data_IF_948209285483
#
_entry.id   IF_948209285483
#
_cell.length_a   1.000
_cell.length_b   1.000
_cell.length_c   1.000
_cell.angle_alpha   90.00
_cell.angle_beta   90.00
_cell.angle_gamma   90.00
#
_symmetry.space_group_name_H-M   'P 1'
#
loop_
_entity.id
_entity.type
_entity.pdbx_description
1 polymer ?
#
# COMPACT_ATOMS: atom_id res chain seq x y z
N UNK A 1 -17.67 -4.73 9.05
CA UNK A 1 -16.77 -3.65 9.91
C UNK A 1 -15.41 -3.85 10.10
N UNK A 2 -15.25 -5.68 10.23
CA UNK A 2 -13.36 -5.85 10.37
C UNK A 2 -12.88 -5.14 9.82
N UNK A 3 -13.52 -5.59 8.26
CA UNK A 3 -12.16 -5.21 7.26
C UNK A 3 -12.19 -3.87 6.63
N UNK A 4 -12.86 -2.72 7.63
CA UNK A 4 -13.33 -1.34 7.01
C UNK A 4 -12.27 -1.05 7.93
N UNK A 5 -12.28 -1.15 9.43
CA UNK A 5 -11.32 -0.79 10.44
C UNK A 5 -9.98 -1.05 10.05
N UNK A 6 -9.68 -2.17 9.36
CA UNK A 6 -8.48 -2.59 8.89
C UNK A 6 -7.66 -1.67 8.05
N UNK A 7 -8.71 -2.05 7.05
CA UNK A 7 -8.37 -0.51 5.82
C UNK A 7 -7.68 0.54 6.27
N UNK A 8 -8.66 1.24 7.57
CA UNK A 8 -8.09 2.37 8.19
C UNK A 8 -6.90 2.85 8.86
N UNK A 9 -6.89 1.44 9.51
CA UNK A 9 -5.83 1.14 10.15
C UNK A 9 -4.87 0.75 9.38
N UNK A 10 -4.85 0.44 8.31
CA UNK A 10 -3.65 0.30 7.75
C UNK A 10 -2.83 1.39 6.94
N UNK A 11 -4.15 2.09 6.62
CA UNK A 11 -3.83 3.76 5.87
C UNK A 11 -3.02 4.32 7.05
N UNK A 12 -3.59 4.44 7.94
CA UNK A 12 -2.78 5.39 8.85
C UNK A 12 -1.55 5.63 9.02
N UNK A 13 -1.19 3.88 9.12
CA UNK A 13 0.15 3.43 9.30
C UNK A 13 0.72 3.47 8.54
N UNK A 14 0.47 3.68 6.86
CA UNK A 14 1.19 4.22 5.91
C UNK A 14 1.13 5.59 5.36
N UNK A 15 0.33 5.87 6.08
CA UNK A 15 0.77 8.02 6.35
C UNK A 15 1.92 7.90 7.10
N UNK A 16 1.73 7.60 8.27
CA UNK A 16 3.34 7.58 9.01
C UNK A 16 4.42 7.35 8.65
N UNK A 17 4.53 5.58 7.83
CA UNK A 17 5.59 5.29 7.19
C UNK A 17 6.11 5.96 5.88
N UNK A 18 4.91 6.15 5.41
CA UNK A 18 5.55 7.31 3.64
C UNK A 18 6.43 8.54 4.08
N UNK A 19 6.21 9.17 6.00
CA UNK A 19 7.67 9.95 5.56
C UNK A 19 8.45 9.53 6.13
N UNK A 20 8.72 8.42 6.81
CA UNK A 20 9.86 7.62 7.28
C UNK A 20 10.73 7.26 5.97
N UNK A 21 9.77 6.84 4.83
CA UNK A 21 10.12 6.09 4.11
C UNK A 21 10.50 7.41 2.77
N UNK A 22 10.04 8.61 2.63
CA UNK A 22 10.50 9.39 1.68
C UNK A 22 11.75 9.83 2.56
N UNK A 23 12.11 10.13 3.71
CA UNK A 23 13.81 9.93 4.26
C UNK A 23 14.38 8.58 3.30
N UNK A 24 13.99 7.79 3.87
CA UNK A 24 15.43 6.20 3.41
C UNK A 24 15.32 6.36 2.10
N UNK A 25 14.47 6.83 1.21
CA UNK A 25 14.43 6.49 -0.29
C UNK A 25 15.53 7.49 -0.84
N UNK A 26 15.83 8.85 -0.12
CA UNK A 26 17.11 9.51 -0.48
C UNK A 26 18.27 8.91 -0.52
N UNK A 27 18.42 7.64 0.37
CA UNK A 27 19.91 6.97 0.44
C UNK A 27 19.73 5.66 0.27
N UNK A 28 18.58 5.00 0.12
CA UNK A 28 18.58 3.42 -0.70
C UNK A 28 17.59 3.57 -1.72
N UNK A 29 18.32 2.94 -2.72
CA UNK A 29 17.98 2.42 -4.04
C UNK A 29 16.05 1.96 -3.47
N UNK A 30 15.28 2.46 -4.35
CA UNK A 30 13.35 1.66 -4.20
C UNK A 30 13.15 0.39 -4.23
N UNK A 31 14.33 -0.63 -4.87
CA UNK A 31 14.23 -2.00 -5.59
C UNK A 31 14.96 -3.05 -4.04
N UNK A 32 15.88 -2.07 -3.68
CA UNK A 32 16.40 -2.27 -2.14
C UNK A 32 15.90 -2.25 -0.65
N UNK A 33 14.97 -0.44 -1.07
CA UNK A 33 14.08 -0.64 0.42
C UNK A 33 12.68 -1.53 0.29
N UNK A 34 12.38 -1.63 -0.83
CA UNK A 34 11.49 -2.94 -1.43
C UNK A 34 11.70 -4.07 -0.97
N UNK A 35 12.95 -4.71 -1.21
CA UNK A 35 13.59 -5.82 -0.82
C UNK A 35 13.78 -5.69 1.02
N UNK A 36 14.47 -4.72 1.88
CA UNK A 36 14.63 -4.38 2.95
C UNK A 36 13.63 -5.11 3.63
N UNK A 37 12.63 -4.12 3.77
CA UNK A 37 11.23 -3.83 4.14
C UNK A 37 10.89 -5.37 4.10
N UNK A 38 10.81 -5.72 2.84
CA UNK A 38 10.25 -7.23 2.79
C UNK A 38 10.65 -8.13 3.55
N UNK A 39 12.31 -8.57 3.32
CA UNK A 39 12.56 -9.43 4.55
C UNK A 39 12.23 -9.25 5.73
N UNK A 40 12.18 -7.93 6.61
CA UNK A 40 11.94 -7.80 7.72
C UNK A 40 10.74 -8.18 8.16
N UNK A 41 9.13 -8.04 7.49
CA UNK A 41 7.98 -7.99 7.53
C UNK A 41 7.93 -9.47 7.07
N UNK A 42 8.40 -10.52 6.45
CA UNK A 42 8.41 -11.75 6.75
C UNK A 42 8.98 -12.57 7.55
N UNK A 43 10.03 -11.91 8.61
CA UNK A 43 10.67 -12.30 9.65
C UNK A 43 9.44 -12.29 10.81
N UNK A 44 8.95 -11.06 10.91
CA UNK A 44 7.91 -11.39 11.76
C UNK A 44 6.80 -11.58 11.42
N UNK A 45 6.03 -12.36 10.43
CA UNK A 45 5.09 -12.50 10.00
C UNK A 45 5.22 -14.21 10.40
N UNK A 46 6.29 -14.94 10.17
CA UNK A 46 6.89 -16.20 10.33
C UNK A 46 6.90 -16.07 11.95
N UNK A 47 7.72 -15.70 12.82
CA UNK A 47 7.50 -15.26 13.77
C UNK A 47 6.16 -15.53 14.92
N UNK A 48 5.57 -14.55 13.93
CA UNK A 48 4.18 -14.64 14.22
C UNK A 48 3.12 -15.67 14.25
N UNK A 49 3.07 -16.04 13.12
CA UNK A 49 2.72 -17.43 12.78
C UNK A 49 3.21 -18.77 13.86
N UNK A 50 4.04 -19.02 14.00
CA UNK A 50 4.98 -19.83 15.06
C UNK A 50 4.50 -19.10 16.22
N UNK A 51 3.95 -18.30 17.05
CA UNK A 51 3.55 -18.18 18.34
C UNK A 51 2.04 -18.44 18.48
N UNK A 52 1.31 -18.73 17.25
CA UNK A 52 -0.08 -18.64 17.34
C UNK A 52 0.01 -20.31 16.61
N UNK A 53 0.76 -20.65 16.46
CA UNK A 53 0.88 -22.19 16.32
C UNK A 53 -0.19 -22.87 15.10
N UNK A 54 -0.03 -21.47 14.08
CA UNK A 54 -0.85 -21.88 13.24
C UNK A 54 -0.55 -23.48 12.48
N UNK A 55 -1.06 -24.37 12.13
CA UNK A 55 -0.88 -25.71 11.51
C UNK A 55 -0.93 -25.23 9.84
N UNK A 56 -0.02 -24.96 9.64
CA UNK A 56 0.30 -24.61 8.47
C UNK A 56 -0.82 -25.74 6.94
N UNK A 57 -1.73 -25.29 6.97
CA UNK A 57 -3.18 -25.86 6.09
C UNK A 57 -2.41 -26.17 4.63
N UNK A 58 -2.67 -27.65 4.23
CA UNK A 58 -2.29 -27.60 3.08
C UNK A 58 -3.02 -27.03 2.16
N UNK A 59 -2.17 -25.32 1.42
CA UNK A 59 -3.31 -24.19 0.56
C UNK A 59 -3.15 -24.88 -0.80
N UNK A 60 -4.82 -25.07 -1.77
CA UNK A 60 -4.81 -25.73 -3.16
C UNK A 60 -3.84 -24.66 -3.99
N UNK A 61 -3.12 -25.32 -4.98
CA UNK A 61 -2.16 -24.79 -5.90
C UNK A 61 -2.77 -23.26 -6.62
N UNK A 62 -3.97 -23.58 -7.13
CA UNK A 62 -4.34 -22.14 -7.51
C UNK A 62 -4.16 -20.83 -6.61
N UNK A 63 -5.26 -21.09 -5.28
CA UNK A 63 -4.99 -19.69 -4.12
C UNK A 63 -3.76 -19.49 -4.01
N UNK A 64 -2.80 -20.80 -3.71
CA UNK A 64 -1.29 -20.67 -3.86
C UNK A 64 -0.36 -19.54 -5.05
N UNK A 65 -0.80 -20.17 -6.13
CA UNK A 65 -0.28 -19.42 -7.11
C UNK A 65 -0.90 -17.81 -7.74
N UNK A 66 -2.03 -17.87 -7.86
CA UNK A 66 -3.06 -16.30 -7.60
C UNK A 66 -2.04 -15.41 -5.99
N UNK A 67 -2.18 -16.12 -5.79
CA UNK A 67 -1.32 -15.11 -4.07
C UNK A 67 -0.21 -14.43 -4.10
N UNK A 68 0.88 -15.77 -4.78
CA UNK A 68 2.53 -15.44 -5.11
C UNK A 68 1.95 -14.54 -6.40
N UNK A 69 1.40 -14.52 -7.11
CA UNK A 69 1.03 -13.86 -8.49
C UNK A 69 0.96 -11.86 -8.02
N UNK A 70 -0.26 -12.24 -7.14
CA UNK A 70 -0.63 -11.31 -6.60
C UNK A 70 0.97 -10.26 -5.69
N UNK A 71 1.61 -11.13 -4.79
CA UNK A 71 2.77 -10.68 -4.28
C UNK A 71 3.95 -9.76 -5.54
N UNK A 72 3.74 -10.68 -6.12
CA UNK A 72 5.14 -10.58 -7.53
C UNK A 72 3.99 -8.92 -8.19
N UNK A 73 3.19 -9.06 -8.53
CA UNK A 73 2.76 -8.05 -9.18
C UNK A 73 2.54 -6.48 -8.21
N UNK A 74 2.14 -6.51 -7.24
CA UNK A 74 1.43 -5.55 -6.28
C UNK A 74 2.66 -5.18 -5.23
N UNK A 75 3.18 -6.20 -4.63
CA UNK A 75 4.50 -5.97 -3.70
C UNK A 75 5.74 -5.93 -4.70
N UNK A 76 6.47 -6.53 -5.07
CA UNK A 76 7.53 -6.49 -6.24
C UNK A 76 7.00 -5.65 -6.68
N UNK A 77 6.87 -5.56 -7.85
CA UNK A 77 6.43 -4.58 -9.06
C UNK A 77 6.10 -3.52 -8.45
N UNK A 78 4.70 -3.32 -7.82
CA UNK A 78 4.38 -2.37 -7.53
C UNK A 78 4.27 -0.86 -6.45
N UNK A 79 5.44 -1.76 -5.52
CA UNK A 79 5.78 -0.92 -4.10
C UNK A 79 7.11 -0.26 -5.01
N UNK A 80 7.97 -0.90 -5.78
CA UNK A 80 8.97 -0.89 -6.59
C UNK A 80 8.96 0.64 -6.99
N UNK A 81 7.86 0.53 -8.18
CA UNK A 81 6.84 1.61 -8.97
C UNK A 81 6.57 2.74 -7.94
N UNK A 82 6.37 2.54 -6.89
CA UNK A 82 5.47 3.29 -6.09
C UNK A 82 6.53 3.94 -5.25
N UNK A 83 7.57 3.07 -4.86
CA UNK A 83 9.18 4.05 -4.58
C UNK A 83 9.86 4.36 -5.73
N UNK A 84 9.83 4.22 -6.60
CA UNK A 84 10.53 4.99 -8.15
C UNK A 84 9.40 6.32 -8.35
N UNK A 85 8.29 6.25 -8.21
CA UNK A 85 7.42 7.64 -7.90
C UNK A 85 7.65 8.80 -6.81
N UNK A 86 7.78 7.69 -5.70
CA UNK A 86 8.11 8.79 -4.73
C UNK A 86 9.34 9.16 -4.72
N UNK A 87 10.33 8.74 -4.97
CA UNK A 87 11.57 9.40 -5.01
C UNK A 87 11.70 10.82 -6.24
N UNK A 88 10.82 10.15 -7.35
CA UNK A 88 10.48 11.20 -8.69
C UNK A 88 9.92 12.24 -8.74
N UNK A 89 8.62 12.48 -8.02
CA UNK A 89 7.47 12.97 -7.43
C UNK A 89 7.56 13.38 -6.21
N UNK A 90 8.03 13.20 -5.18
CA UNK A 90 7.66 12.95 -3.80
C UNK A 90 6.02 12.96 -3.24
N UNK A 91 6.23 12.67 -1.93
CA UNK A 91 4.89 11.71 -1.65
C UNK A 91 3.41 12.37 -2.14
N UNK A 92 3.43 13.31 -1.98
CA UNK A 92 2.23 14.20 -2.39
C UNK A 92 1.67 13.84 -3.61
N UNK A 93 2.48 14.11 -4.88
CA UNK A 93 2.23 13.60 -6.46
C UNK A 93 1.60 12.34 -6.42
N UNK A 94 2.99 11.29 -5.74
CA UNK A 94 2.75 10.04 -6.03
C UNK A 94 1.24 9.69 -5.49
N UNK A 95 1.09 10.00 -3.67
CA UNK A 95 -0.47 10.03 -3.37
C UNK A 95 -1.71 10.18 -4.69
N UNK A 96 -1.66 11.35 -4.76
CA UNK A 96 -2.39 11.73 -5.62
C UNK A 96 -2.51 10.81 -6.93
N UNK A 97 -1.72 10.19 -7.30
CA UNK A 97 -1.86 9.14 -8.76
C UNK A 97 -2.33 8.24 -7.87
N UNK A 98 -2.01 7.70 -6.87
CA UNK A 98 -2.42 6.40 -6.05
C UNK A 98 -3.98 6.38 -6.03
N UNK A 99 -4.70 7.74 -5.83
CA UNK A 99 -6.09 7.47 -6.02
C UNK A 99 -6.84 6.78 -7.03
N UNK A 100 -5.86 6.52 -7.99
CA UNK A 100 -6.41 5.94 -9.56
C UNK A 100 -6.62 4.62 -8.75
N UNK A 101 -5.71 3.89 -8.17
CA UNK A 101 -6.41 2.12 -7.75
C UNK A 101 -7.32 1.88 -7.11
N UNK A 102 -8.40 2.84 -6.50
CA UNK A 102 -9.61 2.31 -5.89
C UNK A 102 -10.59 2.08 -6.88
N UNK A 103 -10.84 3.06 -7.96
CA UNK A 103 -11.85 3.02 -8.91
C UNK A 103 -11.14 1.40 -9.94
N UNK A 104 -9.73 1.80 -9.60
CA UNK A 104 -9.49 0.92 -10.98
C UNK A 104 -9.97 -0.70 -10.57
N UNK A 105 -9.48 -0.97 -8.94
CA UNK A 105 -9.71 -1.91 -8.09
C UNK A 105 -10.97 -2.36 -8.27
N UNK A 106 -11.89 -1.62 -7.74
CA UNK A 106 -13.60 -1.62 -8.31
C UNK A 106 -13.19 -2.13 -9.51
N UNK A 107 -13.34 -1.75 -10.59
CA UNK A 107 -13.66 -1.93 -11.91
C UNK A 107 -13.28 -3.20 -12.21
N UNK A 108 -11.95 -3.32 -12.16
CA UNK A 108 -11.33 -5.06 -11.76
C UNK A 108 -12.05 -6.15 -11.46
N UNK A 109 -12.54 -6.04 -9.75
CA UNK A 109 -12.91 -6.50 -9.27
C UNK A 109 -14.58 -6.80 -9.60
N UNK A 110 -15.15 -5.99 -10.28
CA UNK A 110 -16.60 -5.81 -11.09
C UNK A 110 -16.35 -7.25 -12.17
N UNK A 111 -15.29 -7.12 -12.68
CA UNK A 111 -15.41 -8.32 -14.37
C UNK A 111 -14.69 -9.15 -13.26
N UNK A 112 -13.55 -9.35 -12.75
CA UNK A 112 -12.96 -10.58 -12.27
C UNK A 112 -13.62 -11.48 -11.34
N UNK A 113 -14.34 -10.73 -10.56
CA UNK A 113 -14.98 -11.38 -9.52
C UNK A 113 -16.39 -11.53 -9.52
N UNK A 114 -17.14 -10.65 -10.27
CA UNK A 114 -18.06 -10.06 -10.21
C UNK A 114 -18.95 -9.58 -9.19
N UNK A 115 -18.14 -9.06 -8.52
CA UNK A 115 -18.53 -7.81 -7.14
C UNK A 115 -19.32 -6.76 -7.72
N UNK A 116 -20.70 -6.88 -7.30
CA UNK A 116 -21.33 -5.77 -7.45
C UNK A 116 -21.55 -4.35 -5.91
N UNK A 117 -20.88 -3.71 -6.67
CA UNK A 117 -21.20 -2.52 -5.86
C UNK A 117 -22.46 -1.61 -6.22
N UNK A 118 -23.43 -1.41 -4.81
CA UNK A 118 -24.30 -1.11 -4.91
C UNK A 118 -24.51 0.74 -5.06
N UNK A 119 -25.22 1.98 -5.15
CA UNK A 119 -25.12 3.07 -5.80
C UNK A 119 -24.73 3.59 -4.46
N UNK A 120 -24.91 3.30 -3.11
CA UNK A 120 -24.46 4.38 -2.24
C UNK A 120 -22.84 4.05 -1.79
N UNK A 121 -22.78 2.69 -2.01
CA UNK A 121 -21.59 2.52 -1.78
C UNK A 121 -20.46 3.47 -2.95
N UNK A 122 -20.47 3.68 -4.02
CA UNK A 122 -20.46 4.19 -5.12
C UNK A 122 -20.03 6.17 -4.87
N UNK A 123 -21.56 6.52 -3.90
CA UNK A 123 -21.80 7.58 -3.74
C UNK A 123 -20.17 7.99 -2.75
N UNK A 124 -20.26 6.64 -2.02
CA UNK A 124 -18.91 6.63 -0.67
C UNK A 124 -17.81 6.71 -1.41
N UNK A 125 -17.05 5.80 -2.41
CA UNK A 125 -16.08 5.73 -2.88
C UNK A 125 -16.13 7.03 -3.45
N UNK A 126 -16.67 8.12 -4.46
CA UNK A 126 -16.22 9.23 -5.21
C UNK A 126 -16.49 10.22 -4.54
N UNK A 127 -17.34 10.53 -3.25
CA UNK A 127 -16.51 11.75 -1.67
C UNK A 127 -15.51 11.68 -1.16
N UNK A 128 -15.36 10.22 -1.08
CA UNK A 128 -13.81 9.69 -0.75
C UNK A 128 -12.79 10.42 -1.24
N UNK A 129 -13.19 9.77 -2.09
CA UNK A 129 -11.59 9.85 -3.21
C UNK A 129 -11.35 11.74 -3.93
N UNK A 130 -12.66 12.32 -3.83
CA UNK A 130 -12.81 13.55 -4.35
C UNK A 130 -12.29 14.69 -2.92
N UNK A 131 -12.49 14.20 -1.92
CA UNK A 131 -11.64 14.81 -0.26
C UNK A 131 -10.40 14.17 -0.17
N UNK A 132 -10.36 13.13 -0.57
CA UNK A 132 -8.71 13.32 -0.61
C UNK A 132 -7.94 13.96 -1.85
N UNK A 133 -8.63 14.08 -2.82
CA UNK A 133 -7.82 14.20 -4.02
C UNK A 133 -8.14 15.99 -3.96
N UNK A 134 -9.12 16.83 -3.18
CA UNK A 134 -9.01 17.56 -3.12
C UNK A 134 -7.76 18.20 -1.49
N UNK A 135 -7.37 17.38 -0.78
CA UNK A 135 -6.72 17.59 0.08
C UNK A 135 -5.31 17.72 0.05
N UNK A 136 -4.59 16.64 -1.29
CA UNK A 136 -3.77 16.49 -1.76
C UNK A 136 -3.06 17.78 -2.79
N UNK A 137 -4.33 18.47 -3.57
CA UNK A 137 -4.37 19.46 -4.47
C UNK A 137 -4.39 20.80 -3.74
N UNK A 138 -4.57 20.84 -2.53
CA UNK A 138 -4.39 22.20 -2.10
C UNK A 138 -2.69 22.87 -2.05
N UNK A 139 -1.73 21.62 -1.12
CA UNK A 139 -0.43 22.20 -0.70
C UNK A 139 0.24 22.54 -1.69
N UNK A 140 0.11 22.84 -2.81
CA UNK A 140 0.76 23.11 -4.14
C UNK A 140 1.55 24.76 -3.74
N UNK A 141 2.55 24.92 -3.15
CA UNK A 141 3.08 25.85 -4.08
C UNK A 141 4.46 25.50 -3.92
N UNK A 142 4.74 25.35 -4.96
CA UNK A 142 6.33 24.88 -5.69
C UNK A 142 7.05 23.50 -5.66
N UNK A 143 6.91 23.22 -7.19
CA UNK A 143 8.47 22.35 -7.67
C UNK A 143 7.72 22.36 -9.08
N UNK A 144 8.42 23.04 -10.12
CA UNK A 144 8.71 23.16 -11.58
C UNK A 144 9.38 21.81 -12.09
N UNK A 145 9.20 20.48 -11.43
CA UNK A 145 9.57 19.61 -11.83
C UNK A 145 8.78 18.74 -12.50
N UNK A 146 8.57 18.81 -13.67
CA UNK A 146 7.64 17.90 -14.42
C UNK A 146 8.17 16.56 -14.96
N UNK A 147 8.52 15.91 -13.83
CA UNK A 147 9.59 14.69 -14.36
C UNK A 147 8.27 13.62 -14.26
N UNK A 148 8.06 13.25 -15.91
CA UNK A 148 7.04 12.50 -16.72
C UNK A 148 7.54 10.87 -16.15
N UNK A 149 8.64 10.59 -15.69
CA UNK A 149 8.72 9.37 -15.80
C UNK A 149 8.35 8.98 -14.17
N UNK A 150 8.40 9.92 -13.10
CA UNK A 150 7.68 9.72 -12.07
C UNK A 150 6.53 9.59 -12.21
N UNK A 151 5.53 10.04 -13.22
CA UNK A 151 4.10 10.19 -13.19
C UNK A 151 3.80 8.82 -13.70
N UNK A 152 4.45 8.25 -14.96
CA UNK A 152 4.67 6.33 -15.45
C UNK A 152 4.69 6.03 -14.16
N UNK A 153 5.48 5.53 -13.27
CA UNK A 153 5.81 4.84 -12.47
C UNK A 153 4.80 4.87 -11.23
N UNK A 154 3.85 6.25 -10.78
CA UNK A 154 2.85 6.20 -9.96
C UNK A 154 1.68 5.57 -11.12
N UNK A 155 1.53 5.67 -12.07
CA UNK A 155 0.35 4.90 -12.78
C UNK A 155 0.28 3.77 -12.74
N UNK A 156 1.59 3.13 -12.79
CA UNK A 156 1.81 1.81 -13.38
C UNK A 156 1.74 0.93 -11.75
N UNK A 157 2.46 1.73 -10.69
CA UNK A 157 2.48 1.35 -9.51
C UNK A 157 0.50 0.96 -8.93
N UNK A 158 0.03 2.40 -9.03
CA UNK A 158 -1.64 2.08 -8.73
C UNK A 158 -2.23 1.29 -9.71
N UNK A 159 -1.93 0.86 -10.87
CA UNK A 159 -2.16 -0.14 -11.60
C UNK A 159 -2.52 -2.00 -10.81
N UNK A 160 -0.41 -1.93 -10.68
CA UNK A 160 0.03 -2.88 -10.55
C UNK A 160 -0.76 -3.10 -8.63
N UNK A 161 -1.24 -2.44 -7.51
CA UNK A 161 -2.12 -2.72 -6.27
C UNK A 161 -2.97 -2.96 -6.87
N UNK A 162 -4.01 -2.40 -7.92
CA UNK A 162 -5.55 -2.82 -7.41
C UNK A 162 -5.48 -4.04 -8.34
N UNK A 163 -4.64 -4.43 -9.31
CA UNK A 163 -4.44 -6.10 -9.92
C UNK A 163 -4.42 -7.03 -8.53
N UNK A 164 -3.22 -6.46 -7.95
CA UNK A 164 -2.51 -7.32 -6.83
C UNK A 164 -3.70 -7.51 -5.58
N UNK A 165 -4.14 -6.30 -5.27
CA UNK A 165 -5.48 -6.67 -4.50
C UNK A 165 -6.41 -7.36 -4.89
N UNK A 166 -7.11 -7.55 -6.21
CA UNK A 166 -7.81 -7.99 -6.97
C UNK A 166 -7.72 -9.68 -7.04
N UNK A 167 -6.55 -9.82 -7.53
CA UNK A 167 -5.99 -11.14 -7.37
C UNK A 167 -5.79 -11.94 -5.63
N UNK A 168 -5.51 -11.10 -4.42
CA UNK A 168 -5.60 -11.45 -3.38
C UNK A 168 -6.84 -11.67 -2.84
N UNK A 169 -7.85 -10.86 -3.48
CA UNK A 169 -9.54 -10.82 -2.80
C UNK A 169 -9.83 -12.13 -3.93
N UNK A 170 -9.85 -12.27 -5.52
CA UNK A 170 -10.03 -13.98 -5.64
C UNK A 170 -9.59 -14.90 -4.91
N UNK A 171 -8.35 -14.89 -3.69
CA UNK A 171 -7.84 -15.81 -3.77
C UNK A 171 -8.72 -16.14 -1.90
N UNK A 172 -9.12 -15.22 -1.45
CA UNK A 172 -9.17 -14.89 -0.07
C UNK A 172 -10.90 -15.37 0.02
N UNK A 173 -11.61 -15.28 -0.52
CA UNK A 173 -12.92 -15.56 -0.83
C UNK A 173 -13.57 -16.70 -0.31
N UNK A 174 -13.31 -17.41 -1.13
CA UNK A 174 -13.52 -19.09 -1.09
C UNK A 174 -12.50 -20.21 -0.59
N UNK A 175 -11.21 -19.18 0.42
CA UNK A 175 -10.01 -20.19 0.75
C UNK A 175 -9.94 -20.05 2.04
N UNK A 176 -9.60 -21.28 2.54
CA UNK A 176 -9.79 -21.15 4.23
C UNK A 176 -8.09 -20.77 4.42
N UNK A 177 -7.30 -19.71 3.47
CA UNK A 177 -5.97 -19.03 4.11
C UNK A 177 -6.18 -17.75 4.99
N UNK A 178 -5.83 -17.81 5.95
CA UNK A 178 -5.58 -17.04 6.81
C UNK A 178 -5.12 -15.52 5.98
N UNK A 179 -5.67 -14.22 6.82
CA UNK A 179 -4.96 -13.19 5.99
C UNK A 179 -3.38 -12.98 6.58
N UNK A 180 -3.14 -13.67 7.53
CA UNK A 180 -1.35 -13.37 8.12
C UNK A 180 -1.11 -14.52 7.06
N UNK A 181 -0.99 -15.66 6.57
CA UNK A 181 -0.38 -15.89 5.80
C UNK A 181 -0.51 -15.68 3.86
N UNK A 182 -1.55 -15.47 3.85
CA UNK A 182 -1.77 -14.48 2.41
C UNK A 182 -0.85 -13.66 2.43
N UNK A 183 -0.51 -12.92 3.70
CA UNK A 183 0.70 -12.02 3.58
C UNK A 183 1.72 -12.00 3.32
N UNK A 184 2.24 -13.37 4.11
CA UNK A 184 3.48 -14.31 3.99
C UNK A 184 3.57 -14.94 2.54
N UNK A 185 2.43 -15.27 1.74
CA UNK A 185 2.68 -15.59 0.99
C UNK A 185 3.05 -14.44 -0.57
N UNK A 186 2.47 -13.72 -0.62
CA UNK A 186 2.49 -12.12 -1.20
C UNK A 186 3.48 -11.46 -0.84
N UNK A 187 4.54 -11.63 0.48
CA UNK A 187 5.55 -10.96 0.68
C UNK A 187 6.82 -11.73 0.08
N UNK A 188 6.99 -13.17 0.23
CA UNK A 188 7.62 -13.61 -0.20
C UNK A 188 8.01 -13.91 -1.53
N UNK A 189 6.71 -14.06 -2.63
CA UNK A 189 6.87 -13.64 -3.66
C UNK A 189 6.95 -12.49 -4.23
N UNK A 190 6.79 -11.57 -3.53
CA UNK A 190 7.53 -9.31 -3.65
C UNK A 190 8.81 -9.64 -3.90
N UNK A 191 9.04 -10.17 -2.78
CA UNK A 191 10.61 -10.33 -2.27
C UNK A 191 11.72 -10.89 -2.93
N UNK A 192 10.97 -12.02 -3.52
CA UNK A 192 11.70 -13.12 -4.46
C UNK A 192 11.63 -12.55 -5.77
N UNK A 193 10.83 -11.70 -6.53
CA UNK A 193 11.41 -11.40 -7.21
C UNK A 193 11.96 -9.98 -7.42
N UNK A 194 11.97 -9.19 -6.35
CA UNK A 194 13.30 -7.89 -5.95
C UNK A 194 14.23 -8.43 -6.12
N UNK A 195 14.33 -10.08 -5.88
CA UNK A 195 16.13 -10.46 -5.58
C UNK A 195 16.32 -10.50 -7.16
N UNK A 196 15.35 -11.52 -7.87
CA UNK A 196 15.66 -11.55 -9.52
C UNK A 196 15.86 -10.28 -10.10
N UNK A 197 15.20 -9.27 -10.33
CA UNK A 197 15.48 -7.96 -10.45
C UNK A 197 16.32 -7.45 -10.04
N UNK A 198 17.53 -7.41 -8.72
CA UNK A 198 18.58 -6.80 -8.36
C UNK A 198 19.70 -8.01 -9.38
N UNK A 199 19.73 -9.03 -9.66
CA UNK A 199 20.20 -9.84 -10.92
C UNK A 199 20.65 -8.97 -12.27
N UNK A 200 19.72 -8.04 -12.59
CA UNK A 200 19.81 -7.81 -14.09
C UNK A 200 20.51 -6.34 -13.72
N UNK A 201 21.37 -6.54 -14.79
CA UNK A 201 22.40 -5.12 -14.95
C UNK A 201 21.72 -3.67 -14.93
N UNK A 202 20.31 -3.51 -15.68
CA UNK A 202 19.56 -2.18 -15.92
C UNK A 202 19.17 -2.02 -14.11
N UNK A 203 18.47 -2.85 -13.55
CA UNK A 203 17.95 -2.75 -12.45
C UNK A 203 18.88 -2.56 -11.28
N UNK A 204 20.44 -3.45 -11.14
CA UNK A 204 21.44 -3.46 -10.59
C UNK A 204 22.73 -2.11 -10.82
N UNK A 205 22.43 -0.86 -11.33
CA UNK A 205 22.77 0.03 -11.89
C UNK A 205 23.03 1.01 -10.74
N UNK A 206 22.32 1.16 -9.74
CA UNK A 206 22.39 1.86 -8.78
C UNK A 206 23.15 0.98 -7.49
N UNK A 207 24.15 0.91 -7.36
CA UNK A 207 25.07 0.28 -5.99
C UNK A 207 24.56 -1.29 -5.38
N UNK A 208 25.37 -2.32 -5.29
CA UNK A 208 25.59 -3.39 -5.21
C UNK A 208 24.73 -3.22 -3.39
N UNK A 209 23.75 -3.94 -3.76
CA UNK A 209 23.04 -4.33 -2.23
C UNK A 209 24.00 -4.64 -0.87
N UNK A 210 25.11 -4.93 -1.01
CA UNK A 210 26.35 -5.14 -0.08
C UNK A 210 27.17 -3.64 0.00
N UNK A 211 27.16 -3.27 -0.77
CA UNK A 211 27.88 -1.42 -0.58
C UNK A 211 27.20 -1.06 0.32
N UNK A 212 25.28 -0.66 0.09
CA UNK A 212 24.06 -0.26 0.76
C UNK A 212 24.35 -0.28 1.81
N UNK A 213 24.26 -2.28 2.64
CA UNK A 213 24.13 -2.43 4.00
C UNK A 213 24.95 -1.93 4.48
N UNK A 214 26.42 -2.38 3.98
CA UNK A 214 28.07 -1.60 4.53
C UNK A 214 27.52 -0.59 5.07
N UNK A 215 26.93 0.71 4.29
CA UNK A 215 26.91 1.79 4.79
C UNK A 215 26.03 2.08 5.73
N UNK A 216 25.31 1.21 6.18
CA UNK A 216 24.11 1.41 7.40
C UNK A 216 24.39 1.79 8.87
N UNK A 217 24.30 3.18 9.57
CA UNK A 217 24.16 2.91 10.71
C UNK A 217 23.36 2.10 11.72
N UNK A 218 23.65 1.97 12.71
CA UNK A 218 22.69 0.86 13.73
C UNK A 218 21.26 1.62 13.42
N UNK A 219 21.53 3.22 13.62
CA UNK A 219 20.28 4.14 14.07
C UNK A 219 19.34 3.32 12.42
N UNK A 220 20.08 3.80 11.19
CA UNK A 220 19.59 3.65 10.10
C UNK A 220 18.35 1.91 9.90
N UNK A 221 19.27 1.25 10.39
CA UNK A 221 18.90 -0.04 10.74
C UNK A 221 17.49 -0.12 11.71
N UNK A 222 17.23 0.18 12.62
CA UNK A 222 16.59 0.33 13.66
C UNK A 222 15.45 1.22 12.92
N UNK A 223 15.46 2.23 11.99
CA UNK A 223 14.64 3.13 10.79
C UNK A 223 13.54 1.65 10.23
N UNK A 224 14.70 1.58 9.23
CA UNK A 224 13.82 0.55 8.46
C UNK A 224 13.08 -0.81 9.20
N UNK A 225 13.20 -1.38 10.13
CA UNK A 225 12.62 -2.23 10.75
C UNK A 225 11.44 -1.43 11.18
N UNK A 226 11.28 -0.71 11.91
CA UNK A 226 10.32 0.44 12.72
C UNK A 226 9.46 0.73 11.43
N UNK A 227 9.48 1.39 10.73
CA UNK A 227 9.06 1.14 9.51
C UNK A 227 8.42 0.21 8.48
N UNK A 228 9.27 -0.77 8.55
CA UNK A 228 8.82 -2.08 7.64
C UNK A 228 7.62 -3.06 8.53
N UNK A 229 7.79 -2.73 10.37
CA UNK A 229 6.63 -3.40 11.17
C UNK A 229 5.41 -2.62 11.30
N UNK A 230 5.47 -1.64 11.01
CA UNK A 230 4.39 -0.89 10.98
C UNK A 230 3.41 -0.66 9.45
N UNK A 231 4.22 -0.33 8.46
CA UNK A 231 3.72 -0.38 6.92
C UNK A 231 3.21 -2.18 6.70
N UNK A 232 4.75 -2.41 6.13
CA UNK A 232 4.88 -4.07 5.51
C UNK A 232 4.58 -5.23 6.17
N UNK A 233 4.49 -5.08 7.91
CA UNK A 233 4.21 -6.35 8.69
C UNK A 233 2.78 -5.95 8.73
N UNK A 234 2.39 -5.06 9.68
CA UNK A 234 1.39 -4.61 10.20
C UNK A 234 0.23 -4.16 8.97
N UNK A 235 0.73 -3.13 8.06
CA UNK A 235 -0.41 -2.58 7.18
C UNK A 235 -0.83 -3.40 5.55
N UNK A 236 0.36 -4.98 5.38
CA UNK A 236 0.17 -5.83 4.67
C UNK A 236 -0.96 -6.20 5.09
N UNK A 237 -0.84 -6.65 6.34
CA UNK A 237 -1.49 -7.64 7.08
C UNK A 237 -2.86 -7.45 7.49
N UNK A 238 -3.30 -6.01 7.72
CA UNK A 238 -4.09 -5.47 7.86
C UNK A 238 -5.09 -5.28 6.54
N UNK A 239 -4.29 -5.24 5.42
CA UNK A 239 -4.99 -4.84 4.43
C UNK A 239 -5.08 -6.20 3.82
N UNK A 240 -4.82 -7.48 4.10
CA UNK A 240 -5.31 -8.59 3.84
C UNK A 240 -6.35 -9.18 4.65
N UNK A 241 -6.52 -8.71 5.76
CA UNK A 241 -7.77 -8.84 6.67
C UNK A 241 -8.90 -7.84 5.81
N UNK A 242 -8.56 -6.40 5.72
CA UNK A 242 -9.92 -6.06 4.41
C UNK A 242 -10.34 -6.70 3.44
N UNK A 243 -8.84 -7.06 2.84
CA UNK A 243 -9.63 -8.22 1.62
C UNK A 243 -10.11 -9.08 1.59
N UNK A 244 -10.40 -9.36 2.69
CA UNK A 244 -10.51 -10.75 3.13
C UNK A 244 -12.09 -10.68 3.61
N UNK A 245 -12.22 -9.15 4.47
CA UNK A 245 -14.29 -8.90 4.49
C UNK A 245 -14.83 -8.14 3.99
N UNK A 246 -14.19 -7.28 3.37
CA UNK A 246 -14.78 -6.07 2.66
C UNK A 246 -14.47 -6.27 1.09
N UNK A 247 -15.53 -5.75 0.26
CA UNK A 247 -15.35 -5.56 -1.24
C UNK A 247 -13.96 -4.65 -1.60
N UNK A 248 -13.86 -4.87 -2.85
CA UNK A 248 -12.36 -4.96 -2.97
C UNK A 248 -12.35 -3.44 -3.61
N UNK A 249 -13.26 -2.51 -3.88
CA UNK A 249 -13.94 -1.35 -4.27
C UNK A 249 -13.63 -0.48 -2.86
N UNK A 250 -14.54 -1.03 -2.04
CA UNK A 250 -14.28 -0.23 -0.64
C UNK A 250 -13.00 -0.36 0.28
N UNK A 251 -12.62 -1.53 0.03
CA UNK A 251 -11.39 -1.91 0.76
C UNK A 251 -10.28 -0.80 0.39
N UNK A 252 -9.95 -0.95 -0.74
CA UNK A 252 -9.11 -0.15 -1.48
C UNK A 252 -9.48 1.81 -1.49
N UNK A 253 -10.56 1.73 -1.86
CA UNK A 253 -11.18 3.35 -1.04
C UNK A 253 -10.50 3.77 0.28
N UNK A 254 -11.01 2.84 1.57
CA UNK A 254 -10.36 2.98 2.58
C UNK A 254 -9.14 3.06 2.84
N UNK A 255 -8.31 2.12 2.25
CA UNK A 255 -6.64 2.15 2.38
C UNK A 255 -6.47 3.28 1.68
N UNK A 256 -6.51 4.34 0.42
CA UNK A 256 -6.14 5.01 -0.41
C UNK A 256 -6.23 6.43 0.85
N UNK A 257 -6.96 6.56 2.33
CA UNK A 257 -7.24 7.58 2.85
C UNK A 257 -5.91 8.08 3.63
N UNK A 258 -4.84 7.37 3.13
CA UNK A 258 -3.42 7.68 3.88
C UNK A 258 -3.40 9.45 4.20
N UNK A 259 -3.58 10.00 2.84
CA UNK A 259 -3.13 11.29 2.92
C UNK A 259 -4.22 12.62 4.02
N UNK A 260 -5.50 11.65 4.60
CA UNK A 260 -6.32 12.36 5.31
C UNK A 260 -5.51 12.46 6.71
N UNK A 261 -4.70 11.42 7.01
CA UNK A 261 -3.92 11.12 8.43
C UNK A 261 -2.61 12.07 8.43
N UNK A 262 -2.41 12.39 7.06
CA UNK A 262 -1.29 13.45 7.09
C UNK A 262 -1.34 14.53 7.84
N UNK A 263 -2.10 15.18 7.54
CA UNK A 263 -3.05 16.30 8.10
C UNK A 263 -2.80 16.70 9.62
N UNK A 264 -3.51 15.78 10.26
CA UNK A 264 -3.16 15.87 11.84
C UNK A 264 -1.58 15.77 12.23
N UNK A 265 -0.93 15.18 11.61
CA UNK A 265 0.37 15.10 11.83
C UNK A 265 0.94 15.96 11.66
N UNK A 266 0.98 16.54 10.41
CA UNK A 266 1.77 18.05 10.03
C UNK A 266 1.24 19.62 10.92
N UNK A 267 -0.07 19.23 11.38
CA UNK A 267 -0.12 20.35 12.34
C UNK A 267 0.53 20.21 13.75
N UNK A 268 0.54 18.86 14.04
CA UNK A 268 0.89 18.68 15.33
C UNK A 268 3.13 18.75 15.11
N UNK A 269 3.31 18.64 13.92
CA UNK A 269 4.74 18.74 13.12
C UNK A 269 4.96 20.81 13.62
N UNK A 270 3.59 21.67 13.37
CA UNK A 270 3.84 22.84 12.88
C UNK A 270 3.58 23.01 11.62
N UNK A 271 3.33 22.36 10.89
CA UNK A 271 3.02 22.58 9.47
C UNK A 271 1.72 23.46 9.16
N UNK A 272 1.66 24.79 8.67
CA UNK A 272 -0.14 25.87 8.50
C UNK A 272 -0.79 24.94 7.75
N UNK A 273 -1.66 24.31 8.07
CA UNK A 273 -3.18 23.44 7.93
C UNK A 273 -3.89 24.60 7.54
N UNK A 274 -4.24 24.63 6.40
CA UNK A 274 -5.01 25.68 5.78
C UNK A 274 -6.83 25.30 5.70
N UNK A 275 -7.62 26.41 6.07
CA UNK A 275 -9.10 25.98 6.09
C UNK A 275 -9.91 25.49 4.91
N UNK A 276 -9.11 25.24 3.54
CA UNK A 276 -9.58 24.31 2.43
C UNK A 276 -9.24 22.81 2.56
N UNK A 277 -8.11 22.59 3.19
CA UNK A 277 -7.86 21.19 3.50
C UNK A 277 -8.77 20.32 4.76
N UNK A 278 -9.23 21.30 5.08
CA UNK A 278 -10.04 20.76 6.27
C UNK A 278 -11.93 20.44 5.79
N UNK A 279 -12.09 21.00 4.89
CA UNK A 279 -13.01 20.89 3.64
C UNK A 279 -12.99 19.45 2.95
N UNK A 280 -11.50 19.76 2.42
CA UNK A 280 -11.73 18.15 1.33
C UNK A 280 -11.91 17.17 2.92
N UNK A 281 -11.31 17.04 4.22
CA UNK A 281 -11.43 15.68 5.53
C UNK A 281 -12.42 15.49 5.25
N UNK A 282 -13.73 16.75 5.36
CA UNK A 282 -15.10 16.46 5.96
C UNK A 282 -15.82 16.25 4.74
N UNK A 283 -15.61 16.48 3.56
CA UNK A 283 -15.72 15.53 2.44
C UNK A 283 -15.74 14.11 2.39
N UNK A 284 -14.31 13.88 2.57
CA UNK A 284 -13.59 12.59 2.78
C UNK A 284 -14.02 11.87 3.64
N UNK A 285 -14.71 12.10 4.29
CA UNK A 285 -15.04 11.69 6.17
C UNK A 285 -16.74 11.24 5.82
N UNK A 286 -17.13 11.97 4.98
CA UNK A 286 -18.84 11.74 4.60
C UNK A 286 -18.85 10.85 4.04
N UNK A 287 -17.63 10.49 3.21
CA UNK A 287 -17.57 9.62 1.79
C UNK A 287 -17.39 8.15 2.98
N UNK A 288 -16.39 8.32 4.01
CA UNK A 288 -15.86 7.04 4.36
C UNK A 288 -17.17 6.47 5.16
N UNK A 289 -18.24 7.21 5.69
CA UNK A 289 -19.62 7.15 6.98
C UNK A 289 -20.18 6.73 5.82
N UNK A 290 -20.57 7.12 4.30
CA UNK A 290 -21.42 6.26 3.87
C UNK A 290 -20.70 4.63 3.59
N UNK A 291 -19.59 4.61 2.97
CA UNK A 291 -19.14 2.98 2.93
C UNK A 291 -19.67 2.49 4.06
N UNK A 292 -19.09 2.81 5.77
CA UNK A 292 -19.28 2.09 6.74
C UNK A 292 -21.17 1.65 7.15
N UNK A 293 -21.59 2.32 6.35
CA UNK A 293 -23.60 2.32 6.93
C UNK A 293 -24.08 1.41 6.03
N UNK A 294 -22.97 0.76 4.58
CA UNK A 294 -23.29 0.13 3.75
C UNK A 294 -22.33 -1.57 3.93
N UNK A 295 -21.97 -1.55 4.95
CA UNK A 295 -21.12 -2.89 5.53
C UNK A 295 -21.73 -3.47 6.48
N UNK A 296 -23.25 -3.20 6.48
CA UNK A 296 -24.33 -4.06 7.36
C UNK A 296 -25.02 -4.40 6.11
#
# INVERSE_FOLDING_TARGET
MIGEIAALTAALLWALSSIVYGVLGQKIPPLQLNFLKGIVAIVLIVFTLGIQRVEFTLIAPLPLAILALSGLVGIGLGDTAYFLALNNLGARKTLLLETLSPPLGAFLAFIILGEIISPVAWCGILLTLLGVVWVISERTIDSHIRNRYGIIWAILAAIAQSVGAVLSRFALIDSGISPLESSLIRLAAGTAIAILLMQIPAFSATQSLKKTIKGFSWRTVGIIILAAFGSTYLGIWLQQISLKFSPTGIAQTLLATSPLFIIPIAFIMGDKVTLRSFFGVIIAIAGISLLFIRGI
#
